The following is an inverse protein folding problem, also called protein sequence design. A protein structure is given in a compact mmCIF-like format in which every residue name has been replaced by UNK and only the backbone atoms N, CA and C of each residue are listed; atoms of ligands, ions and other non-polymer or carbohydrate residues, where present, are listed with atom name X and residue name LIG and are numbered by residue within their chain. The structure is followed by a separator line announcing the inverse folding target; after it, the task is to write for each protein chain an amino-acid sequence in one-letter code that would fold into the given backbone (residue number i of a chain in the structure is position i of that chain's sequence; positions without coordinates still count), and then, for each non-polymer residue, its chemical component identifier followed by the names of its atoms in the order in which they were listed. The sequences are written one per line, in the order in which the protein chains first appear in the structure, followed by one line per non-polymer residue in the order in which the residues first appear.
data_IF_893368192539
#
_entry.id   IF_893368192539
#
_cell.length_a   1.000
_cell.length_b   1.000
_cell.length_c   1.000
_cell.angle_alpha   90.00
_cell.angle_beta   90.00
_cell.angle_gamma   90.00
#
_symmetry.space_group_name_H-M   'P 1'
#
loop_
_entity.id
_entity.type
_entity.pdbx_description
1 polymer ?
#
# COMPACT_ATOMS: atom_id res chain seq x y z
N UNK A 1 -2.56 13.07 -8.79
CA UNK A 1 -1.98 14.00 -8.32
C UNK A 1 -0.40 13.45 -9.12
N UNK A 2 0.14 14.48 -9.70
CA UNK A 2 1.88 13.45 -9.98
C UNK A 2 2.21 14.12 -10.07
N UNK A 3 3.95 13.45 -9.91
CA UNK A 3 4.93 13.30 -9.55
C UNK A 3 5.94 14.85 -10.75
N UNK A 4 6.69 15.25 -10.31
CA UNK A 4 7.78 15.71 -11.02
C UNK A 4 7.94 14.99 -12.26
N UNK A 5 8.09 15.91 -13.79
CA UNK A 5 8.86 15.25 -14.53
C UNK A 5 9.77 14.72 -14.89
N UNK A 6 10.99 15.11 -13.95
CA UNK A 6 12.35 14.75 -14.03
C UNK A 6 12.42 13.28 -13.32
N UNK A 7 11.78 13.14 -12.66
CA UNK A 7 11.09 11.47 -12.05
C UNK A 7 10.93 10.71 -12.65
N UNK A 8 10.69 10.78 -14.29
CA UNK A 8 9.99 9.88 -15.40
C UNK A 8 11.06 8.68 -15.31
N UNK A 9 12.64 9.34 -15.82
CA UNK A 9 13.34 8.27 -15.78
C UNK A 9 13.79 7.17 -14.80
N UNK A 10 13.38 7.31 -13.33
CA UNK A 10 13.44 6.54 -12.54
C UNK A 10 12.77 5.94 -12.34
N UNK A 11 11.29 6.27 -12.86
CA UNK A 11 10.33 5.00 -13.15
C UNK A 11 10.44 4.52 -13.89
N UNK A 12 10.82 4.98 -15.66
CA UNK A 12 11.37 4.15 -16.68
C UNK A 12 12.31 2.82 -15.81
N UNK A 13 13.40 3.46 -14.99
CA UNK A 13 14.15 2.63 -14.40
C UNK A 13 14.28 1.05 -13.47
N UNK A 14 12.83 1.84 -12.44
CA UNK A 14 12.23 0.98 -11.73
C UNK A 14 11.49 -0.58 -12.66
N UNK A 15 10.90 0.13 -13.82
CA UNK A 15 10.19 -0.69 -14.38
C UNK A 15 10.99 -1.63 -15.45
N UNK A 16 12.07 -1.04 -15.96
CA UNK A 16 12.84 -2.24 -16.76
C UNK A 16 13.42 -2.71 -15.82
N UNK A 17 13.62 -2.50 -14.48
CA UNK A 17 14.28 -3.83 -13.28
C UNK A 17 13.15 -4.88 -13.24
N UNK A 18 11.97 -4.17 -12.98
CA UNK A 18 10.96 -5.02 -12.85
C UNK A 18 10.52 -6.42 -14.03
N UNK A 19 10.89 -6.04 -15.27
CA UNK A 19 10.54 -6.58 -16.23
C UNK A 19 11.67 -7.74 -16.56
N UNK A 20 12.79 -7.12 -16.37
CA UNK A 20 14.06 -7.92 -16.53
C UNK A 20 14.65 -9.10 -15.12
N UNK A 21 13.77 -8.51 -13.99
CA UNK A 21 13.86 -9.38 -13.27
C UNK A 21 13.03 -10.54 -12.41
N UNK A 22 11.73 -10.44 -13.20
CA UNK A 22 10.45 -11.18 -12.85
C UNK A 22 9.91 -11.78 -14.20
N UNK A 23 10.31 -13.32 -14.22
CA UNK A 23 9.81 -13.87 -15.20
C UNK A 23 8.24 -13.70 -15.25
N UNK A 24 7.39 -14.03 -16.33
CA UNK A 24 5.85 -13.77 -17.12
C UNK A 24 5.01 -15.05 -15.54
N UNK A 25 5.95 -16.03 -15.37
CA UNK A 25 5.37 -16.90 -14.21
C UNK A 25 5.32 -16.09 -12.55
N UNK A 26 6.32 -15.29 -12.65
CA UNK A 26 6.44 -15.25 -11.01
C UNK A 26 5.77 -13.73 -10.96
N UNK A 27 5.60 -13.41 -11.80
CA UNK A 27 4.67 -11.61 -11.62
C UNK A 27 3.36 -11.98 -11.16
N UNK A 28 3.07 -12.92 -10.03
CA UNK A 28 1.61 -13.16 -9.58
C UNK A 28 1.07 -11.94 -8.38
N UNK A 29 2.19 -12.00 -7.23
CA UNK A 29 2.18 -10.96 -6.41
C UNK A 29 3.38 -10.95 -5.47
N UNK A 30 4.70 -9.95 -6.36
CA UNK A 30 5.71 -9.91 -5.39
C UNK A 30 5.63 -8.61 -5.20
N UNK A 31 6.60 -8.85 -3.83
CA UNK A 31 6.89 -7.39 -3.09
C UNK A 31 8.53 -7.91 -2.63
N UNK A 32 8.87 -6.51 -3.28
CA UNK A 32 10.31 -6.18 -3.40
C UNK A 32 10.60 -4.95 -2.42
N UNK A 33 10.96 -5.00 -1.07
CA UNK A 33 11.15 -3.99 -0.20
C UNK A 33 12.32 -3.16 -0.61
N UNK A 34 12.62 -2.06 -0.16
CA UNK A 34 14.17 -0.81 -0.64
C UNK A 34 14.88 -1.43 -0.57
N UNK A 35 14.98 -1.93 1.04
CA UNK A 35 16.23 -2.43 1.15
C UNK A 35 16.76 -4.03 0.45
N UNK A 36 16.11 -4.26 -0.44
CA UNK A 36 16.42 -5.74 -1.03
C UNK A 36 16.65 -5.36 -2.55
N UNK A 37 16.68 -3.72 -2.77
CA UNK A 37 16.63 -3.58 -4.55
C UNK A 37 18.04 -3.32 -4.79
N UNK A 38 18.37 -3.79 -6.02
CA UNK A 38 20.00 -3.47 -6.45
C UNK A 38 20.19 -1.54 -5.79
N UNK A 39 21.38 -1.36 -6.05
CA UNK A 39 21.76 0.01 -5.42
C UNK A 39 21.07 1.10 -6.51
N UNK A 40 21.21 0.78 -7.71
CA UNK A 40 20.66 1.58 -9.07
C UNK A 40 19.63 1.89 -8.74
N UNK A 41 18.59 0.82 -8.47
CA UNK A 41 16.85 0.65 -8.44
C UNK A 41 16.78 1.82 -7.39
N UNK A 42 17.64 1.34 -6.46
CA UNK A 42 17.46 1.96 -4.70
C UNK A 42 17.90 3.27 -4.96
N UNK A 43 18.49 3.57 -5.57
CA UNK A 43 18.40 5.22 -5.85
C UNK A 43 17.56 5.84 -6.24
N UNK A 44 16.86 5.04 -7.48
CA UNK A 44 15.82 5.81 -8.20
C UNK A 44 14.71 5.67 -7.36
N UNK A 45 14.02 5.13 -5.81
CA UNK A 45 13.15 4.95 -5.35
C UNK A 45 13.80 5.83 -4.41
N UNK A 46 14.23 6.33 -4.07
CA UNK A 46 15.03 7.43 -3.39
C UNK A 46 15.09 8.42 -3.44
N UNK A 47 15.21 9.03 -4.98
CA UNK A 47 14.40 9.83 -5.62
C UNK A 47 13.13 10.08 -5.32
N UNK A 48 12.44 9.27 -6.16
CA UNK A 48 10.96 9.56 -6.24
C UNK A 48 10.80 9.68 -4.94
N UNK A 49 10.60 8.86 -3.64
CA UNK A 49 10.50 9.34 -2.72
C UNK A 49 10.88 10.42 -2.08
N UNK A 50 12.22 11.72 -2.31
CA UNK A 50 12.20 12.43 -2.17
C UNK A 50 11.05 13.48 -3.08
N UNK A 51 10.43 13.63 -3.43
CA UNK A 51 9.14 14.50 -4.30
C UNK A 51 9.16 15.41 -3.47
N UNK A 52 9.33 16.47 -4.62
CA UNK A 52 8.72 17.99 -3.64
C UNK A 52 6.96 17.77 -3.82
N UNK A 53 6.47 17.23 -4.75
CA UNK A 53 5.39 17.01 -4.98
C UNK A 53 4.33 16.25 -3.92
N UNK A 54 5.13 15.14 -3.77
CA UNK A 54 4.74 14.10 -2.56
C UNK A 54 4.43 14.81 -1.11
N UNK A 55 5.74 15.48 -0.71
CA UNK A 55 5.65 16.18 0.50
C UNK A 55 4.79 17.38 0.60
N UNK A 56 4.79 18.33 -0.08
CA UNK A 56 3.55 19.12 -0.74
C UNK A 56 2.47 18.83 -0.55
N UNK A 57 1.94 17.77 -0.67
CA UNK A 57 0.91 17.05 -0.91
C UNK A 57 0.31 16.47 0.50
N UNK A 58 1.24 15.78 1.16
CA UNK A 58 1.39 15.86 2.72
C UNK A 58 0.73 16.62 3.35
N UNK A 59 1.98 17.36 3.46
CA UNK A 59 1.44 18.58 4.49
C UNK A 59 -0.41 19.22 4.05
N UNK A 60 -0.62 19.67 3.21
CA UNK A 60 -1.50 19.81 2.30
C UNK A 60 -2.80 18.89 3.10
N UNK A 61 -2.73 17.53 2.80
CA UNK A 61 -3.48 16.95 3.92
C UNK A 61 -3.50 16.92 5.02
N UNK A 62 -2.64 17.35 6.09
CA UNK A 62 -2.30 17.34 7.56
C UNK A 62 -2.13 18.99 7.77
N UNK A 63 -1.16 19.28 8.17
CA UNK A 63 -1.01 20.77 8.53
C UNK A 63 0.40 21.48 8.08
N UNK A 64 0.57 22.56 7.26
CA UNK A 64 1.92 23.03 6.83
C UNK A 64 2.91 22.89 8.08
N UNK A 65 2.38 23.08 9.38
CA UNK A 65 3.49 23.18 10.66
C UNK A 65 3.90 21.90 10.44
N UNK A 66 3.29 20.71 10.47
CA UNK A 66 3.89 19.62 10.45
C UNK A 66 5.25 18.87 9.63
N UNK A 67 6.10 18.30 10.62
CA UNK A 67 7.06 17.38 9.89
C UNK A 67 6.49 16.38 9.11
N UNK A 68 7.17 16.14 8.15
CA UNK A 68 7.49 14.56 7.54
C UNK A 68 8.64 14.02 7.09
N UNK A 69 8.48 12.41 7.70
CA UNK A 69 9.62 11.70 7.46
C UNK A 69 9.42 10.36 6.82
N UNK A 70 10.23 9.86 5.74
CA UNK A 70 10.09 8.49 5.58
C UNK A 70 10.17 7.46 6.43
N UNK A 71 9.46 6.53 6.03
CA UNK A 71 9.76 5.26 6.77
C UNK A 71 10.27 4.27 5.58
N UNK A 72 11.18 3.85 5.71
CA UNK A 72 11.97 3.34 4.32
C UNK A 72 11.39 1.91 4.43
N UNK A 73 11.93 1.10 6.01
CA UNK A 73 11.67 -0.38 6.42
C UNK A 73 10.18 -0.54 5.51
N UNK A 74 9.41 0.17 4.86
CA UNK A 74 8.09 -0.36 5.01
C UNK A 74 7.91 0.29 2.99
N UNK A 75 8.47 0.53 2.41
CA UNK A 75 8.88 1.20 1.13
C UNK A 75 9.14 -0.07 0.40
N UNK A 76 8.16 -0.64 -0.66
CA UNK A 76 8.31 -1.60 -1.24
C UNK A 76 7.85 -1.33 -2.91
N UNK A 77 8.77 -2.05 -3.88
CA UNK A 77 7.82 -1.98 -5.23
C UNK A 77 6.61 -3.14 -4.90
N UNK A 78 5.86 -3.08 -5.98
CA UNK A 78 4.88 -4.21 -5.61
C UNK A 78 4.21 -4.54 -6.93
N UNK A 79 3.98 -5.18 -7.37
CA UNK A 79 3.75 -5.88 -8.99
C UNK A 79 2.60 -6.90 -8.84
N UNK A 80 2.03 -6.87 -9.45
CA UNK A 80 0.53 -8.22 -9.60
C UNK A 80 0.31 -8.26 -11.24
N UNK A 81 0.04 -9.01 -11.73
CA UNK A 81 -0.61 -9.36 -12.66
C UNK A 81 -2.05 -9.51 -12.70
N UNK A 82 -2.72 -8.84 -13.49
CA UNK A 82 -4.05 -9.26 -13.73
C UNK A 82 -4.56 -10.78 -14.01
N UNK A 83 -5.20 -11.45 -13.07
CA UNK A 83 -6.47 -12.25 -12.81
C UNK A 83 -7.70 -12.23 -13.25
N UNK A 84 -8.02 -12.60 -14.24
CA UNK A 84 -9.53 -12.37 -15.18
C UNK A 84 -10.47 -12.61 -13.89
N UNK A 85 -11.61 -11.65 -14.49
CA UNK A 85 -12.70 -11.57 -13.29
C UNK A 85 -13.42 -13.13 -12.74
N UNK A 86 -13.55 -12.66 -11.57
CA UNK A 86 -13.74 -13.86 -10.83
C UNK A 86 -12.62 -14.88 -10.34
N UNK A 87 -11.61 -14.54 -10.33
CA UNK A 87 -10.28 -15.32 -9.66
C UNK A 87 -9.98 -14.67 -8.41
N UNK A 88 -11.10 -14.98 -7.49
CA UNK A 88 -10.81 -14.90 -5.96
C UNK A 88 -9.83 -15.72 -5.31
N UNK A 89 -8.40 -16.04 -5.53
CA UNK A 89 -7.54 -16.81 -5.28
C UNK A 89 -6.40 -16.44 -5.01
N UNK A 90 -5.52 -16.33 -4.30
CA UNK A 90 -4.78 -15.59 -3.16
C UNK A 90 -4.58 -14.32 -2.06
N UNK A 91 -3.67 -13.64 -2.39
CA UNK A 91 -3.49 -12.23 -1.13
C UNK A 91 -3.75 -11.08 -2.48
N UNK A 92 -4.06 -11.23 -3.43
CA UNK A 92 -4.79 -9.86 -4.28
C UNK A 92 -6.31 -9.83 -4.02
N UNK A 93 -6.63 -11.25 -3.38
CA UNK A 93 -7.99 -10.42 -2.85
C UNK A 93 -8.26 -9.70 -1.48
N UNK A 94 -7.15 -9.76 -1.13
CA UNK A 94 -7.28 -8.52 0.40
C UNK A 94 -7.47 -6.98 -0.47
N UNK A 95 -6.61 -7.10 -1.95
CA UNK A 95 -6.69 -5.66 -2.13
C UNK A 95 -8.27 -5.17 -2.85
N UNK A 96 -8.70 -6.32 -3.08
CA UNK A 96 -10.29 -6.11 -3.77
C UNK A 96 -10.79 -6.27 -2.78
N UNK A 97 -11.01 -6.00 -1.54
CA UNK A 97 -11.75 -5.95 -0.24
C UNK A 97 -11.63 -4.96 0.45
N UNK A 98 -12.51 -4.42 0.60
CA UNK A 98 -12.69 -2.93 1.31
C UNK A 98 -11.90 -3.15 3.01
N UNK A 99 -10.75 -2.88 3.02
CA UNK A 99 -9.49 -2.37 4.26
C UNK A 99 -8.65 -1.66 4.92
N UNK A 100 -8.57 -1.11 6.15
CA UNK A 100 -8.07 -0.37 6.31
C UNK A 100 -6.53 -1.19 6.89
N UNK A 101 -5.42 -0.60 6.26
CA UNK A 101 -3.53 -1.43 6.90
C UNK A 101 -3.65 -1.52 7.74
N UNK A 102 -3.85 -0.80 8.99
CA UNK A 102 -3.33 -0.27 10.47
C UNK A 102 -4.19 -0.46 11.55
N UNK A 103 -3.88 -0.17 12.77
CA UNK A 103 -5.02 -0.49 13.77
C UNK A 103 -4.17 1.09 14.56
N UNK A 104 -3.43 1.50 14.27
CA UNK A 104 -3.11 2.81 15.14
C UNK A 104 -3.58 3.82 14.92
N UNK A 105 -4.98 3.94 14.27
CA UNK A 105 -5.73 5.57 14.03
C UNK A 105 -6.26 6.22 15.52
N UNK A 106 -6.00 5.61 16.18
CA UNK A 106 -6.70 6.12 17.54
C UNK A 106 -5.57 7.14 17.98
N UNK A 107 -4.17 6.95 17.69
CA UNK A 107 -2.85 7.52 18.00
C UNK A 107 -3.14 9.27 17.61
N UNK A 108 -3.60 10.44 18.32
CA UNK A 108 -4.06 11.97 17.91
C UNK A 108 -2.85 12.39 17.06
N UNK A 109 -2.92 13.41 16.21
CA UNK A 109 -2.28 14.32 15.45
C UNK A 109 -0.62 13.73 15.29
N UNK A 110 -0.75 11.97 14.74
CA UNK A 110 0.22 11.57 13.94
C UNK A 110 -0.37 10.98 13.05
N UNK A 111 0.03 10.56 11.77
CA UNK A 111 -0.41 9.94 10.81
C UNK A 111 0.84 9.40 9.63
N UNK A 112 0.70 7.80 9.55
CA UNK A 112 1.45 7.34 8.77
C UNK A 112 0.21 7.32 7.11
N UNK A 113 1.64 7.81 6.28
CA UNK A 113 0.62 7.76 5.43
C UNK A 113 1.44 6.41 4.69
N UNK A 114 0.50 6.03 3.39
CA UNK A 114 1.12 5.32 2.01
C UNK A 114 1.00 6.14 1.08
N UNK A 115 1.49 6.27 -0.04
CA UNK A 115 1.56 7.01 -0.89
C UNK A 115 1.76 5.43 -1.85
N UNK A 116 0.99 6.08 -2.96
CA UNK A 116 0.57 4.53 -4.29
C UNK A 116 1.19 5.63 -4.94
N UNK A 117 2.40 5.12 -5.78
CA UNK A 117 3.05 5.61 -6.98
C UNK A 117 2.13 5.04 -8.20
N UNK A 118 2.16 5.36 -9.07
CA UNK A 118 1.64 4.38 -10.21
C UNK A 118 2.97 4.34 -11.35
N UNK A 119 3.33 2.91 -11.18
CA UNK A 119 4.86 2.77 -12.51
C UNK A 119 4.16 2.13 -13.71
N UNK A 120 3.47 0.50 -13.50
CA UNK A 120 2.44 0.92 -14.67
C UNK A 120 0.85 0.58 -14.33
N UNK A 121 -0.12 0.64 -15.38
CA UNK A 121 -1.25 0.41 -15.05
C UNK A 121 -1.87 -0.04 -16.08
N UNK A 122 -1.34 -1.39 -16.93
CA UNK A 122 -2.19 -1.65 -18.04
C UNK A 122 -3.25 -2.91 -17.35
N UNK A 123 -3.52 -2.88 -16.56
CA UNK A 123 -4.71 -4.04 -15.74
C UNK A 123 -5.98 -3.03 -15.64
N UNK A 124 -5.72 -1.58 -16.04
CA UNK A 124 -7.06 -0.58 -15.69
C UNK A 124 -7.43 -0.49 -14.76
N UNK A 125 -7.12 -0.83 -13.13
CA UNK A 125 -7.29 -0.35 -11.95
C UNK A 125 -7.27 0.58 -11.60
N UNK A 126 -8.96 0.69 -10.50
CA UNK A 126 -8.91 1.84 -9.98
C UNK A 126 -8.49 1.53 -8.46
N UNK A 127 -8.09 2.76 -8.03
CA UNK A 127 -7.62 2.52 -6.43
C UNK A 127 -8.66 3.38 -5.80
N UNK A 128 -9.87 3.00 -5.19
CA UNK A 128 -10.29 3.56 -4.26
C UNK A 128 -10.18 3.73 -2.84
N UNK A 129 -10.54 5.24 -2.13
CA UNK A 129 -9.94 6.44 -1.22
C UNK A 129 -11.34 6.17 -0.87
N UNK A 130 -11.82 5.70 0.69
CA UNK A 130 -13.38 5.80 0.67
C UNK A 130 -14.35 6.12 0.03
N UNK A 131 -14.51 7.04 -0.35
CA UNK A 131 -15.88 7.13 -1.44
C UNK A 131 -14.88 7.60 -3.02
N UNK A 132 -13.78 8.01 -3.08
CA UNK A 132 -12.67 8.50 -4.04
C UNK A 132 -12.58 7.52 -5.26
N UNK A 133 -12.74 7.75 -5.93
CA UNK A 133 -11.82 6.88 -7.14
C UNK A 133 -10.62 7.55 -7.34
N UNK A 134 -9.90 6.49 -8.32
CA UNK A 134 -8.46 7.01 -8.49
C UNK A 134 -7.98 6.08 -9.98
N UNK A 135 -8.34 6.53 -11.19
CA UNK A 135 -7.64 6.17 -12.42
C UNK A 135 -6.18 6.23 -12.50
N UNK A 136 -5.48 5.89 -11.91
CA UNK A 136 -3.80 6.49 -11.56
C UNK A 136 -3.10 6.45 -12.89
N UNK A 137 -2.46 7.15 -13.88
CA UNK A 137 -1.87 6.64 -15.44
C UNK A 137 0.12 6.78 -14.69
N UNK A 138 0.67 6.42 -14.83
CA UNK A 138 2.07 6.33 -15.17
C UNK A 138 2.46 7.43 -14.36
N UNK A 139 3.31 7.74 -12.98
CA UNK A 139 3.90 9.19 -12.99
C UNK A 139 2.89 9.79 -11.66
N UNK A 140 1.58 8.90 -12.01
CA UNK A 140 0.40 9.72 -11.02
C UNK A 140 0.65 8.86 -9.55
N UNK A 141 0.43 9.90 -8.17
CA UNK A 141 0.17 8.92 -7.21
C UNK A 141 -1.26 9.47 -6.43
N UNK A 142 -1.74 8.43 -5.52
CA UNK A 142 -2.59 8.73 -3.83
C UNK A 142 -1.59 8.69 -2.29
N UNK A 143 -2.00 9.36 -1.85
CA UNK A 143 -1.82 9.67 -0.68
C UNK A 143 -3.10 8.87 0.40
N UNK A 144 -3.15 8.00 1.34
CA UNK A 144 -3.84 7.05 2.11
C UNK A 144 -3.25 7.11 3.59
N UNK A 145 -4.03 7.53 4.38
CA UNK A 145 -3.68 7.47 5.57
C UNK A 145 -3.88 5.75 6.24
N UNK A 146 -2.82 5.28 6.29
CA UNK A 146 -2.86 3.73 6.28
C UNK A 146 -3.63 3.11 7.67
N UNK A 147 -3.75 4.09 8.42
CA UNK A 147 -4.34 3.53 9.89
C UNK A 147 -5.75 3.58 10.09
N UNK A 148 -6.04 4.82 9.15
CA UNK A 148 -7.38 5.46 9.04
C UNK A 148 -8.44 5.60 7.87
N UNK A 149 -8.06 5.07 6.26
CA UNK A 149 -8.27 5.52 5.24
C UNK A 149 -9.09 3.95 5.12
N UNK A 150 -9.91 3.93 4.51
CA UNK A 150 -10.62 2.26 4.10
C UNK A 150 -10.24 2.71 2.73
N UNK A 151 -9.61 1.32 1.89
CA UNK A 151 -9.42 1.67 0.59
C UNK A 151 -9.15 0.06 -0.24
N UNK A 152 -9.67 0.05 -1.03
CA UNK A 152 -9.45 -1.23 -2.00
C UNK A 152 -9.12 -0.72 -3.47
N UNK A 153 -9.08 -2.00 -4.41
CA UNK A 153 -8.79 -1.87 -5.81
C UNK A 153 -9.76 -2.59 -6.31
N UNK A 154 -10.35 -2.06 -7.91
CA UNK A 154 -11.14 -2.50 -8.23
C UNK A 154 -10.69 -2.51 -9.92
N UNK A 155 -11.51 -3.49 -10.33
CA UNK A 155 -10.84 -3.43 -11.78
C UNK A 155 -12.51 -2.90 -12.73
N UNK A 156 -12.28 -2.12 -13.78
CA UNK A 156 -13.29 -1.92 -14.24
C UNK A 156 -14.17 -2.98 -14.74
N UNK A 157 -15.31 -2.98 -14.49
CA UNK A 157 -16.23 -3.73 -15.09
C UNK A 157 -16.34 -4.76 -16.61
N UNK A 158 -15.72 -3.04 -17.61
CA UNK A 158 -15.80 -3.57 -19.18
C UNK A 158 -14.56 -4.00 -19.31
N UNK A 159 -13.65 -4.08 -18.37
CA UNK A 159 -12.22 -4.23 -19.02
C UNK A 159 -11.86 -5.77 -18.94
N UNK A 160 -12.03 -6.58 -20.16
CA UNK A 160 -11.14 -7.61 -20.28
C UNK A 160 -9.40 -7.64 -20.41
N UNK A 161 -9.04 -7.56 -19.54
CA UNK A 161 -7.22 -7.84 -19.61
C UNK A 161 -6.52 -8.90 -20.30
N UNK A 162 -5.76 -8.44 -21.58
CA UNK A 162 -5.15 -9.47 -22.08
C UNK A 162 -4.24 -10.42 -20.55
N UNK A 163 -3.86 -11.60 -21.10
CA UNK A 163 -3.20 -12.14 -20.45
C UNK A 163 -1.67 -11.78 -19.60
N UNK A 164 -1.02 -10.59 -20.13
CA UNK A 164 0.18 -10.34 -19.78
C UNK A 164 -0.46 -9.07 -19.22
N UNK A 165 -1.09 -8.43 -18.91
CA UNK A 165 -1.59 -7.03 -18.20
C UNK A 165 -0.75 -6.96 -17.10
N UNK A 166 -0.20 -5.80 -17.11
CA UNK A 166 0.73 -5.46 -15.57
C UNK A 166 0.41 -4.69 -14.80
N UNK A 167 0.67 -4.85 -13.89
CA UNK A 167 0.07 -3.70 -12.96
C UNK A 167 1.48 -3.60 -11.84
N UNK A 168 2.18 -1.90 -11.82
CA UNK A 168 3.24 -2.24 -10.94
C UNK A 168 2.96 -0.62 -10.15
N UNK A 169 3.33 -0.55 -8.84
CA UNK A 169 3.62 0.37 -8.37
C UNK A 169 4.37 0.59 -6.89
N UNK A 170 5.18 1.62 -6.98
CA UNK A 170 5.81 1.87 -5.55
C UNK A 170 5.68 2.39 -4.29
N UNK A 171 5.24 1.50 -3.57
CA UNK A 171 4.55 2.09 -2.14
C UNK A 171 5.52 2.94 -1.15
N UNK A 172 5.55 4.12 -0.84
CA UNK A 172 5.74 4.64 -0.13
C UNK A 172 5.35 5.06 0.79
N UNK A 173 6.47 5.22 2.09
CA UNK A 173 5.16 5.63 3.58
C UNK A 173 6.24 6.54 3.99
N UNK A 174 5.38 7.55 4.85
CA UNK A 174 5.85 8.93 5.52
C UNK A 174 5.03 9.15 6.71
N UNK A 175 5.80 9.26 7.81
CA UNK A 175 4.99 9.60 9.03
C UNK A 175 4.19 11.41 9.34
N UNK A 176 3.72 11.78 9.08
CA UNK A 176 3.78 13.40 9.59
C UNK A 176 2.92 13.66 11.07
N UNK A 177 4.08 14.48 11.52
CA UNK A 177 3.64 14.42 13.06
C UNK A 177 4.05 16.43 13.31
N UNK A 178 3.44 16.61 14.29
CA UNK A 178 3.75 18.18 14.84
C UNK A 178 4.96 18.35 14.86
N UNK A 179 5.21 19.68 14.52
CA UNK A 179 6.74 20.47 14.77
C UNK A 179 7.22 20.36 16.10
N UNK A 180 6.18 20.61 17.23
CA UNK A 180 6.41 19.99 18.31
C UNK A 180 6.71 19.02 19.46
N UNK A 181 6.42 18.30 18.10
CA UNK A 181 6.36 16.45 18.64
C UNK A 181 7.82 16.00 18.71
N UNK A 182 8.50 15.37 19.96
CA UNK A 182 9.62 15.17 19.95
C UNK A 182 9.74 14.04 18.56
N UNK A 183 10.96 13.81 17.88
CA UNK A 183 11.78 13.11 16.85
C UNK A 183 10.90 11.63 17.36
N UNK A 184 11.70 11.39 18.68
CA UNK A 184 11.93 9.70 18.62
C UNK A 184 10.02 9.68 19.30
N UNK A 185 9.66 10.09 19.42
CA UNK A 185 7.61 9.62 19.54
C UNK A 185 7.44 9.44 17.72
N UNK A 186 7.79 9.61 16.82
CA UNK A 186 7.78 9.86 15.61
C UNK A 186 8.44 8.27 15.42
N UNK A 187 9.66 8.49 15.20
CA UNK A 187 10.45 6.91 15.64
C UNK A 187 9.98 5.78 16.41
N UNK A 188 9.16 6.19 17.56
CA UNK A 188 8.79 5.00 17.42
C UNK A 188 7.15 4.63 17.49
N UNK A 189 6.29 5.44 16.89
CA UNK A 189 5.13 5.14 16.27
C UNK A 189 5.20 4.72 14.90
N UNK A 190 6.64 5.07 14.38
CA UNK A 190 7.04 4.53 13.15
C UNK A 190 7.25 2.97 13.50
N UNK A 191 8.36 2.68 14.16
CA UNK A 191 8.58 1.29 14.65
C UNK A 191 7.13 -0.09 15.10
N UNK A 192 6.53 1.01 15.76
CA UNK A 192 4.90 0.08 15.90
C UNK A 192 4.09 -0.51 14.46
N UNK A 193 4.09 0.63 13.53
CA UNK A 193 3.57 0.27 12.16
C UNK A 193 4.55 -0.27 11.66
N UNK A 194 6.07 -0.74 11.24
CA UNK A 194 6.54 -1.61 10.90
C UNK A 194 6.81 -3.07 11.47
N UNK A 195 6.72 -2.76 12.65
CA UNK A 195 6.75 -4.25 13.72
C UNK A 195 4.93 -4.84 13.14
N UNK A 196 3.97 -4.02 13.53
CA UNK A 196 2.70 -4.60 13.28
C UNK A 196 2.60 -5.24 11.48
N UNK A 197 3.49 -4.27 9.85
CA UNK A 197 3.04 -4.48 9.28
C UNK A 197 3.50 -6.21 9.14
N UNK A 198 4.66 -6.20 9.49
CA UNK A 198 5.57 -7.44 9.30
C UNK A 198 4.87 -8.57 10.31
N UNK A 199 4.35 -8.63 11.58
CA UNK A 199 3.91 -9.72 11.54
C UNK A 199 1.90 -9.76 11.44
N UNK A 200 1.44 -9.11 11.41
CA UNK A 200 0.12 -8.76 10.26
C UNK A 200 0.24 -9.49 9.24
N UNK A 201 0.97 -9.35 8.48
CA UNK A 201 1.21 -9.79 7.26
C UNK A 201 1.87 -11.49 6.95
N UNK A 202 2.71 -11.95 8.16
CA UNK A 202 2.84 -12.99 8.58
C UNK A 202 1.59 -13.77 8.56
N UNK A 203 1.06 -13.38 9.49
CA UNK A 203 -0.13 -13.85 10.56
C UNK A 203 -1.36 -14.22 9.40
N UNK A 204 -1.52 -12.72 8.34
CA UNK A 204 -2.52 -12.93 7.02
C UNK A 204 -2.18 -14.11 6.56
N UNK A 205 -0.61 -14.30 5.48
CA UNK A 205 -0.26 -15.46 4.63
C UNK A 205 -0.21 -16.68 5.31
N UNK A 206 0.16 -16.65 6.86
CA UNK A 206 -0.66 -18.25 7.79
C UNK A 206 -2.07 -17.96 7.69
N UNK A 207 -2.92 -17.67 7.38
CA UNK A 207 -3.96 -17.49 7.60
C UNK A 207 -5.11 -17.71 6.53
N UNK A 208 -4.23 -17.15 5.15
CA UNK A 208 -4.73 -17.42 4.03
C UNK A 208 -5.72 -18.51 3.37
N UNK A 209 -5.16 -19.88 3.18
CA UNK A 209 -5.84 -21.05 3.15
C UNK A 209 -5.62 -21.99 4.32
N UNK A 210 -6.48 -21.68 5.78
CA UNK A 210 -6.71 -22.40 7.05
C UNK A 210 -6.52 -23.62 6.79
N UNK A 211 -6.28 -24.71 6.86
CA UNK A 211 -5.94 -25.98 6.47
C UNK A 211 -6.07 -26.82 7.78
N UNK A 212 -5.28 -26.25 9.00
CA UNK A 212 -4.80 -26.77 10.14
C UNK A 212 -6.23 -26.17 11.36
N UNK A 213 -5.86 -26.64 12.36
CA UNK A 213 -6.41 -26.40 13.47
C UNK A 213 -6.33 -24.67 13.77
N UNK A 214 -4.95 -24.86 13.90
CA UNK A 214 -4.22 -23.45 14.65
C UNK A 214 -4.38 -22.40 13.63
N UNK A 215 -4.29 -22.72 12.08
CA UNK A 215 -4.85 -21.88 11.01
C UNK A 215 -6.34 -21.14 11.37
N UNK A 216 -7.19 -21.67 11.35
CA UNK A 216 -8.51 -22.06 11.43
C UNK A 216 -8.91 -20.77 12.84
N UNK A 217 -8.58 -21.59 14.00
CA UNK A 217 -8.56 -20.68 15.09
C UNK A 217 -7.84 -19.15 15.30
N UNK A 218 -6.57 -18.84 14.44
CA UNK A 218 -6.22 -17.63 14.13
C UNK A 218 -6.81 -16.89 13.34
N UNK A 219 -7.48 -17.14 12.20
CA UNK A 219 -8.19 -16.94 11.04
C UNK A 219 -9.36 -16.57 12.17
N UNK A 220 -10.04 -17.23 12.67
CA UNK A 220 -11.11 -16.89 13.35
C UNK A 220 -10.61 -15.76 14.58
N UNK A 221 -9.71 -15.47 15.29
CA UNK A 221 -9.16 -14.54 15.98
C UNK A 221 -9.11 -13.27 15.49
N UNK A 222 -8.35 -13.67 14.18
CA UNK A 222 -7.89 -11.93 13.38
C UNK A 222 -9.68 -11.76 12.84
N UNK A 223 -10.29 -12.11 12.10
CA UNK A 223 -11.52 -12.04 11.49
C UNK A 223 -12.45 -11.39 12.42
N UNK A 224 -12.88 -11.99 13.75
CA UNK A 224 -13.70 -11.39 14.88
C UNK A 224 -12.79 -10.27 15.67
N UNK A 225 -11.47 -10.22 15.62
CA UNK A 225 -10.85 -8.89 16.48
C UNK A 225 -10.89 -7.70 15.37
N UNK A 226 -10.97 -7.67 14.28
CA UNK A 226 -11.43 -7.03 12.94
C UNK A 226 -12.79 -6.37 12.76
N UNK A 227 -13.70 -7.12 13.29
CA UNK A 227 -14.92 -7.44 13.63
C UNK A 227 -15.55 -6.15 14.29
N UNK A 228 -14.90 -6.82 15.53
CA UNK A 228 -14.97 -5.96 16.95
C UNK A 228 -14.64 -4.66 17.18
N UNK A 229 -12.73 -4.39 16.34
CA UNK A 229 -12.38 -3.13 15.86
C UNK A 229 -12.96 -2.52 15.15
N UNK A 230 -13.72 -2.70 14.05
CA UNK A 230 -14.49 -1.82 12.80
C UNK A 230 -15.80 -1.57 13.75
N UNK A 231 -16.37 -1.60 14.50
CA UNK A 231 -17.65 -1.49 15.34
C UNK A 231 -17.34 -0.22 16.32
N UNK A 232 -15.70 -0.49 16.91
CA UNK A 232 -15.69 0.67 18.03
C UNK A 232 -14.95 1.94 17.46
N UNK A 233 -14.22 1.93 16.39
CA UNK A 233 -13.43 3.25 15.46
C UNK A 233 -14.03 3.08 14.11
N UNK A 234 -14.90 2.45 13.71
CA UNK A 234 -15.48 3.03 12.42
C UNK A 234 -16.90 3.04 11.94
N UNK A 235 -17.11 4.25 12.15
CA UNK A 235 -19.23 4.52 11.58
C UNK A 235 -19.41 3.53 10.60
N UNK A 236 -18.74 2.96 9.11
CA UNK A 236 -18.93 2.83 8.90
C UNK A 236 -17.89 1.08 8.67
N UNK A 237 -17.83 0.02 8.91
CA UNK A 237 -17.46 -1.15 9.88
C UNK A 237 -16.91 -1.32 8.07
N UNK A 238 -15.39 -2.16 7.89
CA UNK A 238 -15.14 -2.66 6.83
C UNK A 238 -16.00 -3.59 6.29
N UNK A 239 -16.34 -3.35 4.64
CA UNK A 239 -17.53 -4.91 4.61
C UNK A 239 -16.83 -6.12 4.30
N UNK A 240 -16.22 -6.43 5.59
CA UNK A 240 -15.72 -8.35 5.93
C UNK A 240 -16.20 -9.47 4.98
N UNK A 241 -17.76 -8.98 4.32
CA UNK A 241 -18.33 -9.91 3.85
C UNK A 241 -18.34 -10.45 2.22
N UNK A 242 -16.59 -10.85 2.20
CA UNK A 242 -16.04 -11.20 1.25
C UNK A 242 -14.53 -13.04 1.21
N UNK A 243 -14.80 -12.92 2.93
CA UNK A 243 -13.91 -14.19 3.24
C UNK A 243 -14.21 -15.45 3.31
#
# INVERSE_FOLDING_TARGET
MSLEFSLAKDLILIKKYIDESLSPSQITTTHMYENKLPSDIKNSVIQVKNSNNIYSHLLKLTSLKNKIKPVTEMNEVYCSKHRGVGCKAGSDAVFETKHIDGPFGMIPKMTLFRCIVTICNETETETIVKENTYNMKEGEFVAIDYNRDLHYIKVKDDFTPGEKAKRYVLKLHYISYPSWCPEIIAKMYGLLNINYNIIARKAFLYTLKPTTFPQKTLNWAINTTTKIWAVFFYKSGPDVSGA
#
